data_IF_118104952445
#
_entry.id   IF_118104952445
#
_cell.length_a   1.000
_cell.length_b   1.000
_cell.length_c   1.000
_cell.angle_alpha   90.00
_cell.angle_beta   90.00
_cell.angle_gamma   90.00
#
_symmetry.space_group_name_H-M   'P 1'
#
loop_
_entity.id
_entity.type
_entity.pdbx_description
1 polymer ?
#
# COMPACT_ATOMS: atom_id res chain seq x y z
N UNK A 1 20.35 -2.25 4.78
CA UNK A 1 19.05 -2.51 3.68
C UNK A 1 17.92 -1.62 4.29
N UNK A 2 17.95 -0.82 3.54
CA UNK A 2 16.51 0.37 4.25
C UNK A 2 15.17 0.01 3.33
N UNK A 3 14.24 -0.40 3.77
CA UNK A 3 13.35 -0.61 3.70
C UNK A 3 11.87 0.12 4.29
N UNK A 4 11.31 0.51 2.55
CA UNK A 4 10.48 1.31 3.19
C UNK A 4 8.94 0.63 2.98
N UNK A 5 7.70 0.90 3.78
CA UNK A 5 6.28 0.54 3.45
C UNK A 5 5.69 1.66 3.14
N UNK A 6 4.93 2.28 1.48
CA UNK A 6 4.39 3.14 1.66
C UNK A 6 2.71 2.78 1.25
N UNK A 7 2.02 3.72 2.10
CA UNK A 7 0.27 3.20 1.73
C UNK A 7 0.06 4.22 0.53
N UNK A 8 -0.52 4.00 -0.37
CA UNK A 8 -0.97 4.74 -1.58
C UNK A 8 -2.30 4.92 -1.31
N UNK A 9 -3.05 5.78 -1.48
CA UNK A 9 -4.63 5.47 -2.22
C UNK A 9 -5.56 7.06 -1.64
N UNK A 10 -6.55 6.67 -1.92
CA UNK A 10 -7.42 8.50 -1.66
C UNK A 10 -8.48 7.72 -0.71
N UNK A 11 -8.16 8.32 0.86
CA UNK A 11 -9.50 7.97 1.60
C UNK A 11 -10.75 8.01 1.03
N UNK A 12 -11.27 9.53 0.72
CA UNK A 12 -12.21 9.90 0.02
C UNK A 12 -13.13 8.98 -0.62
N UNK A 13 -12.07 8.10 -1.33
CA UNK A 13 -12.98 7.42 -2.51
C UNK A 13 -12.63 5.32 -1.74
N UNK A 14 -13.57 5.43 -0.78
CA UNK A 14 -14.07 4.44 -0.82
C UNK A 14 -12.66 3.28 -0.67
N UNK A 15 -13.10 2.38 -1.04
CA UNK A 15 -11.91 1.22 -1.63
C UNK A 15 -10.49 1.75 -1.80
N UNK A 16 -10.70 2.80 -2.41
CA UNK A 16 -9.60 3.62 -3.00
C UNK A 16 -8.44 4.13 -1.62
N UNK A 17 -8.85 3.97 -0.41
CA UNK A 17 -7.45 4.22 0.46
C UNK A 17 -7.07 3.21 1.24
N UNK A 18 -7.36 1.92 0.40
CA UNK A 18 -6.62 0.82 1.41
C UNK A 18 -5.72 0.45 1.64
N UNK A 19 -4.50 1.00 0.83
CA UNK A 19 -3.47 1.37 1.12
C UNK A 19 -3.23 2.07 2.11
N UNK A 20 -3.93 3.06 2.38
CA UNK A 20 -3.44 4.42 3.58
C UNK A 20 -3.62 3.79 5.05
N UNK A 21 -4.92 2.36 4.72
CA UNK A 21 -5.82 1.91 6.12
C UNK A 21 -4.76 0.95 6.27
N UNK A 22 -3.87 0.40 5.06
CA UNK A 22 -2.78 -1.24 5.59
C UNK A 22 -1.95 -0.32 5.96
N UNK A 23 -0.97 0.60 5.69
CA UNK A 23 0.08 1.12 6.50
C UNK A 23 -0.04 1.55 7.59
N UNK A 24 -1.24 2.24 8.13
CA UNK A 24 -1.42 2.64 9.38
C UNK A 24 -1.83 1.44 10.04
N UNK A 25 -2.33 0.13 10.04
CA UNK A 25 -2.18 -0.97 10.50
C UNK A 25 -1.42 -1.68 11.02
N UNK A 26 -0.41 -1.42 9.50
CA UNK A 26 1.09 -2.24 10.10
C UNK A 26 2.30 -1.22 10.85
N UNK A 27 1.40 0.00 11.13
CA UNK A 27 1.96 0.45 12.24
C UNK A 27 2.09 0.10 13.45
N UNK A 28 0.62 0.00 13.62
CA UNK A 28 -0.36 0.16 14.92
C UNK A 28 -0.09 -1.09 15.66
N UNK A 29 -0.16 -2.27 14.85
CA UNK A 29 -0.22 -3.37 15.12
C UNK A 29 0.81 -4.28 15.11
N UNK A 30 2.12 -3.96 14.86
CA UNK A 30 3.27 -4.80 13.86
C UNK A 30 4.61 -4.34 14.61
N UNK A 31 5.66 -4.59 14.83
CA UNK A 31 7.06 -4.10 15.06
C UNK A 31 7.93 -5.14 14.25
N UNK A 32 9.02 -4.43 13.62
CA UNK A 32 9.62 -4.94 12.49
C UNK A 32 11.63 -5.01 12.90
N UNK A 33 11.86 -6.25 12.82
CA UNK A 33 13.32 -6.21 12.86
C UNK A 33 14.29 -6.45 11.99
N UNK A 34 15.32 -5.77 10.88
CA UNK A 34 15.54 -5.03 11.14
C UNK A 34 14.43 -3.69 11.26
N UNK A 35 14.64 -2.26 11.64
CA UNK A 35 13.56 -1.46 11.44
C UNK A 35 13.40 -0.62 9.94
N UNK A 36 12.19 -0.69 9.79
CA UNK A 36 11.45 -0.45 8.48
C UNK A 36 10.74 0.73 8.32
N UNK A 37 10.63 1.85 7.57
CA UNK A 37 9.97 2.73 7.52
C UNK A 37 8.63 2.84 7.20
N UNK A 38 7.82 3.30 7.79
CA UNK A 38 6.05 2.97 7.39
C UNK A 38 5.65 4.63 7.08
N UNK A 39 5.04 4.51 5.89
CA UNK A 39 4.77 5.83 5.25
C UNK A 39 3.43 5.58 4.93
N UNK A 40 2.43 7.27 5.34
CA UNK A 40 1.49 7.34 4.72
C UNK A 40 1.19 8.48 3.16
N UNK A 41 1.54 7.32 2.11
CA UNK A 41 1.65 7.85 0.94
C UNK A 41 0.85 8.61 0.35
N UNK A 42 -0.57 8.67 0.55
CA UNK A 42 -2.12 8.90 0.74
C UNK A 42 -1.72 9.42 -1.32
N UNK A 43 -2.18 10.59 -2.03
CA UNK A 43 -1.23 11.32 -3.21
C UNK A 43 0.05 11.64 -3.32
N UNK A 44 0.64 10.91 -3.03
CA UNK A 44 2.23 11.17 -3.28
C UNK A 44 2.77 11.80 -4.52
N UNK A 45 2.06 10.91 -5.43
CA UNK A 45 2.90 11.18 -6.80
C UNK A 45 4.11 11.11 -6.86
N UNK A 46 4.66 12.21 -8.00
CA UNK A 46 6.21 12.46 -8.51
C UNK A 46 6.78 12.30 -7.16
N UNK A 47 6.55 12.28 -5.80
CA UNK A 47 7.30 12.35 -4.74
C UNK A 47 7.64 10.97 -4.53
N UNK A 48 7.11 9.40 -4.97
CA UNK A 48 7.48 8.47 -4.77
C UNK A 48 9.16 8.25 -5.43
N UNK A 49 9.39 9.23 -6.33
CA UNK A 49 10.83 9.21 -6.85
C UNK A 49 12.03 9.11 -5.60
N UNK A 50 11.23 10.07 -4.68
CA UNK A 50 12.32 9.98 -3.28
C UNK A 50 12.88 8.76 -3.08
N UNK A 51 11.31 8.35 -2.72
CA UNK A 51 11.98 6.88 -1.98
C UNK A 51 12.42 5.43 -3.02
N UNK A 52 12.31 6.35 -4.25
CA UNK A 52 12.69 4.68 -4.74
C UNK A 52 13.96 5.18 -5.14
N UNK A 53 15.09 6.33 -5.12
CA UNK A 53 16.15 6.59 -5.09
C UNK A 53 16.66 6.35 -3.52
N UNK A 54 16.24 6.50 -2.44
CA UNK A 54 16.69 6.62 -1.10
C UNK A 54 16.38 5.68 -0.62
N UNK A 55 15.94 4.55 -0.92
CA UNK A 55 15.66 3.05 0.05
C UNK A 55 16.50 1.83 -1.17
N UNK A 56 16.69 0.67 -0.35
CA UNK A 56 17.11 0.06 -1.11
C UNK A 56 16.16 -1.36 -1.48
N UNK A 57 15.10 -0.98 -0.80
CA UNK A 57 13.62 -1.43 -0.89
C UNK A 57 11.72 -1.23 -0.66
N UNK A 58 11.40 -1.34 -1.70
CA UNK A 58 9.89 -0.04 -1.39
C UNK A 58 8.70 -1.28 -1.44
N UNK A 59 7.80 -1.08 -0.70
CA UNK A 59 6.68 -2.01 -0.93
C UNK A 59 5.58 -1.21 -0.65
N UNK A 60 4.85 -0.78 -2.18
CA UNK A 60 3.72 -0.49 -2.29
C UNK A 60 2.22 -0.97 -1.83
N UNK A 61 1.25 -0.63 -0.98
CA UNK A 61 0.48 -1.24 -0.40
C UNK A 61 -0.68 -0.15 -1.26
N UNK A 62 -1.59 -0.18 -2.14
CA UNK A 62 -2.52 0.12 -3.01
C UNK A 62 -3.73 -0.99 -3.55
N UNK A 63 -4.81 -0.07 -3.99
CA UNK A 63 -5.80 -1.02 -5.13
C UNK A 63 -4.78 -1.11 -6.43
N UNK A 64 -5.29 -2.60 -6.63
CA UNK A 64 -4.89 -2.83 -8.57
C UNK A 64 -5.66 -2.81 -9.30
N UNK A 65 -6.22 -2.88 -10.73
CA UNK A 65 -6.86 -2.74 -11.98
C UNK A 65 -6.39 -4.33 -12.50
N UNK A 66 -6.95 -5.10 -11.74
CA UNK A 66 -6.94 -6.41 -12.68
C UNK A 66 -8.17 -7.61 -13.02
N UNK A 67 -8.44 -7.78 -13.82
CA UNK A 67 -9.65 -8.78 -14.35
C UNK A 67 -9.40 -9.51 -13.53
N UNK A 68 -10.23 -9.59 -12.76
CA UNK A 68 -10.29 -10.92 -11.05
C UNK A 68 -11.44 -10.27 -10.80
N UNK A 69 -11.86 -11.40 -9.39
CA UNK A 69 -12.50 -10.74 -8.07
C UNK A 69 -12.51 -9.26 -7.51
N UNK A 70 -13.18 -8.44 -6.76
CA UNK A 70 -12.88 -7.63 -5.72
C UNK A 70 -12.45 -8.34 -4.85
N UNK A 71 -11.25 -8.45 -4.07
CA UNK A 71 -10.99 -8.65 -2.76
C UNK A 71 -9.90 -9.65 -3.42
N UNK A 72 -9.58 -9.88 -4.37
CA UNK A 72 -8.41 -10.27 -4.58
C UNK A 72 -7.33 -9.84 -4.25
N UNK A 73 -6.01 -10.61 -3.76
CA UNK A 73 -5.00 -10.06 -3.23
C UNK A 73 -3.64 -10.08 -4.40
N UNK A 74 -2.61 -9.81 -4.76
CA UNK A 74 -1.51 -9.82 -5.79
C UNK A 74 0.19 -9.18 -5.22
N UNK A 75 0.67 -9.72 -5.62
CA UNK A 75 2.00 -9.09 -5.21
C UNK A 75 3.16 -8.99 -6.67
N UNK A 76 3.08 -7.38 -7.13
CA UNK A 76 3.48 -7.50 -8.10
C UNK A 76 4.62 -6.63 -8.11
N UNK A 77 6.33 -7.25 -8.70
CA UNK A 77 7.37 -6.83 -8.92
C UNK A 77 7.38 -5.38 -10.01
N UNK A 78 7.66 -4.52 -9.75
CA UNK A 78 7.66 -3.07 -10.70
C UNK A 78 7.94 -3.45 -11.75
N UNK A 79 8.73 -4.65 -12.47
CA UNK A 79 8.79 -5.08 -13.73
C UNK A 79 7.62 -5.26 -14.23
N UNK A 80 7.01 -6.25 -13.65
CA UNK A 80 5.46 -6.65 -14.16
C UNK A 80 4.42 -5.66 -14.31
N UNK A 81 4.65 -4.74 -14.06
CA UNK A 81 3.90 -3.64 -13.99
C UNK A 81 4.27 -2.80 -14.92
N UNK A 82 5.17 -2.65 -14.92
CA UNK A 82 5.90 -1.85 -16.13
C UNK A 82 5.57 -2.27 -17.67
N UNK A 83 5.56 -4.00 -17.79
CA UNK A 83 4.92 -4.35 -18.87
C UNK A 83 3.78 -4.94 -19.58
N UNK A 84 2.57 -4.39 -18.35
CA UNK A 84 0.92 -4.36 -18.36
C UNK A 84 0.67 -3.42 -19.05
N UNK A 85 1.11 -3.19 -20.27
CA UNK A 85 1.21 -1.72 -21.11
C UNK A 85 -0.81 -1.55 -21.40
N UNK A 86 -1.20 -0.59 -21.25
CA UNK A 86 -2.96 -0.20 -21.21
C UNK A 86 -3.62 -0.78 -20.08
N UNK A 87 -3.71 -1.76 -19.16
CA UNK A 87 -4.70 -2.01 -18.52
C UNK A 87 -4.18 -0.54 -16.92
N UNK A 88 -4.66 0.59 -16.56
CA UNK A 88 -4.70 1.48 -15.54
C UNK A 88 -6.14 2.02 -15.80
N UNK A 89 -6.51 1.96 -14.37
CA UNK A 89 -8.10 2.66 -14.04
C UNK A 89 -7.71 3.60 -13.06
N UNK A 90 -6.59 3.72 -12.13
CA UNK A 90 -6.91 5.08 -11.32
C UNK A 90 -5.57 6.10 -11.45
N UNK A 91 -5.77 7.47 -11.28
CA UNK A 91 -4.57 8.04 -11.50
C UNK A 91 -3.48 8.16 -11.28
N UNK A 92 -3.43 7.41 -9.64
CA UNK A 92 -2.59 6.75 -8.86
C UNK A 92 -1.39 5.92 -9.37
N UNK A 93 -2.12 4.39 -9.90
CA UNK A 93 -1.60 3.53 -10.71
C UNK A 93 -0.72 4.28 -11.97
N UNK A 94 -1.26 5.43 -12.66
CA UNK A 94 -0.36 5.73 -13.59
C UNK A 94 0.78 6.80 -12.81
N UNK A 95 0.99 7.62 -11.88
CA UNK A 95 1.51 8.07 -11.56
C UNK A 95 2.57 7.26 -10.81
N UNK A 96 2.08 5.92 -10.13
CA UNK A 96 3.33 5.31 -9.49
C UNK A 96 4.11 4.52 -10.96
N UNK A 97 3.51 4.15 -12.01
CA UNK A 97 4.39 3.38 -12.86
C UNK A 97 5.32 4.11 -14.06
N UNK A 98 4.47 5.23 -13.89
CA UNK A 98 5.11 6.90 -14.40
C UNK A 98 6.58 6.59 -14.45
N UNK A 99 5.98 6.75 -13.06
CA UNK A 99 7.95 7.03 -11.85
C UNK A 99 8.56 5.42 -11.74
N UNK A 100 8.00 4.65 -11.57
CA UNK A 100 8.61 3.01 -12.13
C UNK A 100 9.47 3.14 -13.31
N UNK A 101 8.91 3.75 -14.52
CA UNK A 101 9.57 3.91 -16.11
C UNK A 101 11.03 5.02 -15.59
N UNK A 102 10.44 6.21 -15.51
CA UNK A 102 11.45 7.08 -15.56
C UNK A 102 12.85 6.22 -14.28
N UNK A 103 12.46 6.31 -12.99
CA UNK A 103 13.63 5.78 -12.55
C UNK A 103 14.49 4.34 -12.95
N UNK A 104 13.55 3.45 -13.59
CA UNK A 104 14.33 2.33 -14.26
C UNK A 104 15.66 3.03 -15.14
N UNK A 105 15.66 3.67 -15.43
CA UNK A 105 16.27 4.68 -16.49
C UNK A 105 17.69 5.33 -15.61
N UNK A 106 17.51 5.29 -14.29
CA UNK A 106 18.57 5.90 -13.46
C UNK A 106 19.33 4.82 -13.22
N UNK A 107 20.70 4.83 -12.49
CA UNK A 107 21.84 3.97 -12.31
C UNK A 107 21.63 3.40 -10.93
N UNK A 108 20.32 4.02 -9.86
CA UNK A 108 20.00 3.55 -9.01
C UNK A 108 18.69 3.75 -8.60
N UNK A 109 17.97 2.41 -8.22
CA UNK A 109 16.63 2.52 -7.92
C UNK A 109 16.49 1.41 -6.91
N UNK A 110 15.37 1.09 -5.91
CA UNK A 110 15.19 0.45 -5.15
C UNK A 110 14.09 -0.51 -5.76
N UNK A 111 14.64 -1.69 -5.04
CA UNK A 111 13.72 -3.02 -5.41
C UNK A 111 12.18 -2.71 -5.49
N UNK A 112 11.24 -2.29 -6.27
CA UNK A 112 9.65 -1.96 -5.66
C UNK A 112 8.83 -3.25 -5.76
N UNK A 113 8.07 -3.34 -4.86
CA UNK A 113 6.68 -4.61 -5.33
C UNK A 113 5.68 -3.62 -4.79
N UNK A 114 4.52 -3.85 -5.17
CA UNK A 114 3.35 -3.62 -5.03
C UNK A 114 2.42 -4.85 -4.77
N UNK A 115 2.18 -4.97 -3.14
CA UNK A 115 0.66 -5.58 -2.75
C UNK A 115 0.17 -5.15 -2.71
N UNK A 116 -0.95 -5.40 -4.00
CA UNK A 116 -2.33 -5.02 -4.42
C UNK A 116 -3.36 -5.79 -4.58
N UNK A 117 -4.98 -4.81 -3.54
CA UNK A 117 -6.01 -5.82 -3.90
C UNK A 117 -7.01 -4.74 -4.79
N UNK A 118 -7.64 -5.65 -5.46
CA UNK A 118 -8.71 -5.36 -6.00
C UNK A 118 -10.12 -4.50 -5.64
N UNK A 119 -10.21 -3.36 -6.01
CA UNK A 119 -11.79 -2.56 -5.07
C UNK A 119 -12.68 -3.39 -5.55
N UNK A 120 -13.55 -2.99 -5.15
CA UNK A 120 -15.45 -2.99 -5.80
C UNK A 120 -16.04 -1.67 -6.21
N UNK A 121 -15.53 -0.35 -5.38
CA UNK A 121 -15.77 0.99 -5.65
C UNK A 121 -14.91 1.59 -4.92
N UNK A 122 -14.44 1.84 -6.45
CA UNK A 122 -13.41 3.43 -6.18
C UNK A 122 -14.27 5.02 -6.77
N UNK A 123 -15.48 4.67 -6.62
CA UNK A 123 -16.36 6.20 -7.14
C UNK A 123 -17.14 6.91 -6.23
N UNK A 124 -17.58 6.28 -5.14
CA UNK A 124 -18.58 6.61 -3.86
C UNK A 124 -17.69 7.66 -3.28
N UNK A 125 -18.05 8.73 -2.63
CA UNK A 125 -17.26 9.55 -1.78
C UNK A 125 -17.60 9.44 -0.40
N UNK A 126 -16.88 8.51 0.23
CA UNK A 126 -17.28 8.42 1.49
C UNK A 126 -16.11 7.98 2.18
N UNK A 127 -15.94 7.93 3.45
CA UNK A 127 -14.27 7.35 4.02
C UNK A 127 -14.97 6.15 4.15
N UNK A 128 -14.58 5.18 3.80
CA UNK A 128 -14.69 4.04 4.07
C UNK A 128 -14.27 2.56 3.71
N UNK A 129 -14.13 1.40 3.53
CA UNK A 129 -14.08 0.60 2.58
C UNK A 129 -15.46 -0.47 2.78
N UNK A 130 -15.68 -1.10 1.31
CA UNK A 130 -16.95 -2.45 1.04
C UNK A 130 -16.70 -3.47 1.92
N UNK A 131 -17.25 -4.01 2.29
CA UNK A 131 -18.00 -5.31 3.20
C UNK A 131 -16.86 -5.99 2.11
N UNK A 132 -17.22 -6.21 1.15
CA UNK A 132 -16.12 -7.04 0.35
C UNK A 132 -14.43 -6.69 0.74
N UNK A 133 -14.04 -5.61 0.97
CA UNK A 133 -12.68 -5.72 0.95
C UNK A 133 -12.30 -5.42 2.87
N UNK A 134 -13.50 -5.41 3.26
CA UNK A 134 -12.81 -5.41 4.81
C UNK A 134 -12.60 -6.91 5.16
N UNK A 135 -13.35 -8.01 4.25
CA UNK A 135 -13.21 -9.32 4.72
C UNK A 135 -12.21 -10.16 4.03
N UNK A 136 -11.56 -8.89 2.91
CA UNK A 136 -10.56 -9.29 2.10
C UNK A 136 -9.34 -8.83 3.16
N UNK A 137 -9.33 -7.65 3.57
CA UNK A 137 -8.45 -6.54 3.61
C UNK A 137 -6.91 -7.90 4.94
N UNK A 138 -7.79 -8.45 5.45
CA UNK A 138 -6.60 -9.69 6.30
C UNK A 138 -5.50 -10.13 5.60
N UNK A 139 -6.10 -10.87 4.23
CA UNK A 139 -5.50 -10.98 2.80
C UNK A 139 -4.14 -10.09 2.56
N UNK A 140 -4.60 -8.98 2.49
CA UNK A 140 -3.58 -8.02 2.11
C UNK A 140 -2.28 -7.82 3.27
N UNK A 141 -2.67 -7.75 4.38
CA UNK A 141 -1.78 -7.26 4.84
C UNK A 141 -0.91 -8.76 5.37
N UNK A 142 -1.35 -9.99 5.22
CA UNK A 142 -1.02 -11.25 5.16
C UNK A 142 0.43 -11.23 3.93
N UNK A 143 -0.13 -10.78 2.83
CA UNK A 143 0.54 -10.76 1.44
C UNK A 143 1.70 -9.40 2.29
N UNK A 144 1.46 -8.02 2.62
CA UNK A 144 2.44 -7.48 2.77
C UNK A 144 3.85 -7.45 3.58
N UNK A 145 3.00 -8.52 5.04
CA UNK A 145 4.10 -9.69 5.81
C UNK A 145 4.95 -10.28 5.15
N UNK A 146 4.29 -11.03 4.48
CA UNK A 146 4.89 -11.83 3.76
C UNK A 146 6.20 -11.45 2.46
N UNK A 147 6.11 -10.23 1.80
CA UNK A 147 6.78 -9.75 1.37
C UNK A 147 8.23 -9.03 1.93
N UNK A 148 7.41 -8.79 3.33
CA UNK A 148 8.80 -7.92 3.93
C UNK A 148 9.67 -9.54 4.88
N UNK A 149 8.94 -10.47 5.08
CA UNK A 149 9.54 -11.64 5.71
C UNK A 149 10.43 -12.25 4.66
N UNK A 150 10.21 -12.21 3.43
CA UNK A 150 11.03 -12.46 2.16
C UNK A 150 12.31 -11.78 1.95
N UNK A 151 12.23 -10.82 2.21
CA UNK A 151 13.38 -9.84 2.31
C UNK A 151 14.12 -9.58 3.43
N UNK A 152 13.86 -10.68 4.34
CA UNK A 152 14.75 -11.04 5.64
C UNK A 152 14.06 -9.84 7.05
N UNK A 153 13.00 -9.35 6.61
CA UNK A 153 12.68 -8.46 7.87
C UNK A 153 11.90 -9.44 9.42
N UNK A 154 12.09 -9.79 10.36
CA UNK A 154 11.33 -10.10 10.88
C UNK A 154 10.39 -9.44 11.80
N UNK A 155 9.00 -10.17 11.63
CA UNK A 155 7.23 -9.16 11.83
C UNK A 155 6.85 -9.96 12.99
N UNK A 156 6.55 -9.12 14.08
CA UNK A 156 6.11 -9.69 15.48
C UNK A 156 4.90 -8.54 16.27
N UNK A 157 3.98 -9.37 16.16
CA UNK A 157 2.96 -8.53 16.80
C UNK A 157 3.11 -7.53 17.71
N UNK A 158 2.79 -6.16 17.47
CA UNK A 158 2.50 -4.96 18.36
C UNK A 158 1.42 -4.82 19.90
N UNK A 159 1.95 -4.33 20.47
CA UNK A 159 0.80 -4.41 21.92
C UNK A 159 -0.53 -3.87 21.33
N UNK A 160 -0.79 -3.29 20.25
CA UNK A 160 -1.88 -2.53 19.28
C UNK A 160 -2.82 -3.85 18.70
N UNK A 161 -3.87 -3.87 18.81
CA UNK A 161 -4.20 -4.99 18.09
C UNK A 161 -5.88 -4.17 17.24
N UNK A 162 -5.44 -3.22 16.72
CA UNK A 162 -6.56 -1.87 16.05
C UNK A 162 -7.18 -2.78 15.17
N UNK A 163 -8.62 -2.85 14.93
CA UNK A 163 -9.26 -3.10 13.83
C UNK A 163 -9.43 -2.29 12.58
N UNK A 164 -9.58 -2.92 10.86
CA UNK A 164 -9.92 -1.97 10.12
C UNK A 164 -10.76 -0.97 10.52
N UNK A 165 -12.21 -1.08 11.41
CA UNK A 165 -13.16 -0.37 10.94
C UNK A 165 -12.59 0.84 12.37
N UNK A 166 -11.89 0.74 13.51
CA UNK A 166 -11.01 1.54 14.05
C UNK A 166 -9.98 2.17 13.43
N UNK A 167 -9.46 2.07 12.85
CA UNK A 167 -8.49 2.86 11.96
C UNK A 167 -8.84 3.67 10.87
N UNK A 168 -10.06 3.17 10.06
CA UNK A 168 -11.28 4.10 9.51
C UNK A 168 -11.49 5.08 10.19
N UNK A 169 -12.51 4.61 11.06
CA UNK A 169 -12.74 5.71 12.26
C UNK A 169 -11.87 7.01 12.53
N UNK A 170 -10.39 6.56 13.04
CA UNK A 170 -9.45 7.43 13.05
C UNK A 170 -9.42 8.83 11.72
N UNK A 171 -9.63 8.13 10.63
CA UNK A 171 -9.82 9.28 9.71
C UNK A 171 -11.26 10.05 9.70
N UNK A 172 -12.44 9.86 9.84
CA UNK A 172 -13.10 10.03 10.23
C UNK A 172 -13.49 11.33 11.21
N UNK A 173 -12.44 11.09 12.57
CA UNK A 173 -12.44 12.01 13.22
C UNK A 173 -11.05 12.58 13.88
N UNK A 174 -10.29 13.61 13.16
CA UNK A 174 -9.25 14.39 13.52
C UNK A 174 -8.57 14.54 14.40
N UNK A 175 -9.86 14.46 15.80
CA UNK A 175 -9.50 15.20 17.47
C UNK A 175 -9.10 13.43 17.98
N UNK A 176 -9.63 12.54 17.29
CA UNK A 176 -9.13 11.22 18.01
C UNK A 176 -8.36 10.43 17.49
N UNK A 177 -6.72 11.02 17.10
CA UNK A 177 -5.45 10.63 16.72
C UNK A 177 -5.17 9.50 18.20
N UNK A 178 -5.14 8.35 17.87
CA UNK A 178 -5.08 7.41 18.64
C UNK A 178 -3.32 7.68 18.97
N UNK A 179 -3.53 7.70 20.49
CA UNK A 179 -2.16 8.44 21.27
C UNK A 179 -0.86 7.11 21.02
#
# INVERSE_FOLDING_TARGET
MKIAVIGVGNILFMDEGVGVYASRMLEANYRFEPDIEIIDGGTLGFKLMDYFEAYDKVVILDTVSIDDAPGSVYNLPADALMGLGDYRQTVHEVEVVGMLEVCSMLDKMAEVNIVGIIPQDIQSVEINLTDTLKKAFPGLMEQAIRVLADAGITVTPGCSQSNIDEIIAGYNDPARRLC
#
